data_IF_377576268029
#
_entry.id   IF_377576268029
#
_cell.length_a   1.000
_cell.length_b   1.000
_cell.length_c   1.000
_cell.angle_alpha   90.00
_cell.angle_beta   90.00
_cell.angle_gamma   90.00
#
_symmetry.space_group_name_H-M   'P 1'
#
loop_
_entity.id
_entity.type
_entity.pdbx_description
1 polymer ?
#
# COMPACT_ATOMS: atom_id res chain seq x y z
N UNK A 1 26.69 12.32 22.13
CA UNK A 1 25.64 11.15 22.22
C UNK A 1 24.07 11.70 21.02
N UNK A 2 23.67 10.58 20.28
CA UNK A 2 22.52 10.94 20.08
C UNK A 2 21.16 11.43 20.75
N UNK A 3 20.65 12.38 20.63
CA UNK A 3 19.39 12.98 21.55
C UNK A 3 17.95 11.37 21.84
N UNK A 4 17.97 10.63 20.89
CA UNK A 4 16.85 9.15 21.41
C UNK A 4 17.90 8.29 20.55
N UNK A 5 18.39 7.72 21.84
CA UNK A 5 19.37 6.11 21.36
C UNK A 5 18.46 5.48 21.16
N UNK A 6 17.21 5.08 21.75
CA UNK A 6 16.16 4.04 21.51
C UNK A 6 15.21 3.88 20.53
N UNK A 7 15.24 5.51 20.17
CA UNK A 7 14.10 5.59 18.40
C UNK A 7 15.43 5.33 18.03
N UNK A 8 16.54 5.34 17.54
CA UNK A 8 17.57 5.43 16.58
C UNK A 8 18.75 4.21 16.70
N UNK A 9 17.91 3.27 17.46
CA UNK A 9 18.71 2.11 17.41
C UNK A 9 17.93 0.98 16.50
N UNK A 10 19.11 0.51 15.95
CA UNK A 10 18.41 -0.62 15.06
C UNK A 10 17.32 -1.59 15.44
N UNK A 11 16.25 -2.17 14.57
CA UNK A 11 15.52 -3.02 15.06
C UNK A 11 15.35 -4.33 13.89
N UNK A 12 16.09 -5.42 14.65
CA UNK A 12 15.74 -6.76 14.15
C UNK A 12 14.62 -7.46 14.16
N UNK A 13 14.01 -7.46 12.67
CA UNK A 13 12.81 -8.54 12.61
C UNK A 13 12.93 -10.17 11.82
N UNK A 14 13.99 -10.51 12.66
CA UNK A 14 14.19 -11.75 12.62
C UNK A 14 14.57 -11.92 10.55
N UNK A 15 13.82 -11.40 9.99
CA UNK A 15 14.26 -11.70 8.27
C UNK A 15 14.94 -10.48 7.87
N UNK A 16 15.34 -9.68 8.38
CA UNK A 16 15.84 -8.28 8.06
C UNK A 16 16.04 -7.16 9.14
N UNK A 17 16.88 -6.67 9.37
CA UNK A 17 17.00 -5.28 10.26
C UNK A 17 16.95 -4.06 9.06
N UNK A 18 16.09 -3.03 10.39
CA UNK A 18 15.50 -1.78 10.13
C UNK A 18 17.05 -0.72 10.89
N UNK A 19 17.22 0.43 10.18
CA UNK A 19 18.53 1.68 10.35
C UNK A 19 17.65 1.91 11.74
N UNK A 20 16.74 1.93 12.10
CA UNK A 20 16.45 2.48 13.47
C UNK A 20 14.79 1.91 13.28
N UNK A 21 14.14 2.78 14.57
CA UNK A 21 12.32 2.27 14.63
C UNK A 21 11.51 3.39 14.24
N UNK A 22 11.96 4.06 13.51
CA UNK A 22 11.01 5.38 12.67
C UNK A 22 10.32 4.32 11.26
N UNK A 23 9.12 4.55 11.61
CA UNK A 23 8.38 4.18 10.41
C UNK A 23 7.29 5.50 10.00
N UNK A 24 7.44 5.63 8.69
CA UNK A 24 6.68 5.92 8.20
C UNK A 24 5.44 5.19 7.57
N UNK A 25 3.81 5.22 8.22
CA UNK A 25 2.75 5.12 8.00
C UNK A 25 2.33 5.12 6.66
N UNK A 26 1.25 4.22 6.47
CA UNK A 26 0.70 4.78 5.07
C UNK A 26 0.21 5.49 5.31
N UNK A 27 0.19 6.51 3.89
CA UNK A 27 -0.40 7.57 3.75
C UNK A 27 -0.58 7.56 1.84
N UNK A 28 -1.87 7.82 1.59
CA UNK A 28 -2.10 8.00 -0.03
C UNK A 28 -2.39 9.30 -0.24
N UNK A 29 -1.21 9.39 -1.33
CA UNK A 29 -0.60 10.65 -2.42
C UNK A 29 -1.80 11.46 -3.11
N UNK A 30 -2.13 10.34 -4.17
CA UNK A 30 -3.02 10.09 -5.33
C UNK A 30 -2.01 10.05 -6.53
N UNK A 31 -0.17 9.94 -6.26
CA UNK A 31 0.38 9.83 -7.08
C UNK A 31 0.67 7.95 -7.89
N UNK A 32 -0.07 7.31 -6.48
CA UNK A 32 0.08 6.03 -6.44
C UNK A 32 -1.13 5.29 -7.79
N UNK A 33 -1.66 6.53 -8.44
CA UNK A 33 -3.22 5.95 -9.56
C UNK A 33 -2.80 6.03 -10.72
N UNK A 34 -1.31 6.58 -10.82
CA UNK A 34 -0.90 6.56 -12.11
C UNK A 34 0.07 6.26 -12.46
N UNK A 35 0.61 5.02 -13.63
CA UNK A 35 2.49 4.53 -13.63
C UNK A 35 3.55 5.97 -14.48
N UNK A 36 2.45 6.98 -14.56
CA UNK A 36 2.90 7.67 -15.21
C UNK A 36 3.88 8.97 -13.95
N UNK A 37 3.26 9.01 -12.78
CA UNK A 37 3.59 9.94 -11.75
C UNK A 37 4.48 8.83 -11.02
N UNK A 38 4.69 7.36 -11.35
CA UNK A 38 6.42 6.78 -10.48
C UNK A 38 7.16 7.49 -9.98
N UNK A 39 8.16 8.36 -11.01
CA UNK A 39 9.23 9.24 -10.86
C UNK A 39 8.68 10.14 -9.37
N UNK A 40 8.06 10.95 -9.82
CA UNK A 40 7.71 11.23 -8.82
C UNK A 40 7.17 11.03 -7.20
N UNK A 41 6.44 9.93 -7.22
CA UNK A 41 6.46 9.16 -6.41
C UNK A 41 7.91 8.38 -5.69
N UNK A 42 8.66 8.03 -6.29
CA UNK A 42 10.05 7.94 -6.38
C UNK A 42 10.92 9.00 -5.47
N UNK A 43 10.91 10.33 -6.11
CA UNK A 43 11.38 11.34 -5.27
C UNK A 43 11.00 11.44 -4.39
N UNK A 44 9.36 11.35 -3.97
CA UNK A 44 9.03 11.27 -2.57
C UNK A 44 9.63 10.94 -1.48
N UNK A 45 9.58 9.82 -1.75
CA UNK A 45 9.93 8.37 -0.73
C UNK A 45 11.78 8.03 -0.58
N UNK A 46 12.26 8.78 -1.48
CA UNK A 46 13.61 8.71 -1.66
C UNK A 46 13.99 10.08 -0.61
N UNK A 47 13.37 11.10 -0.65
CA UNK A 47 13.56 12.32 0.57
C UNK A 47 13.47 11.80 1.53
N UNK A 48 12.22 11.17 2.15
CA UNK A 48 11.86 10.42 3.53
C UNK A 48 13.28 9.60 3.65
N UNK A 49 13.42 8.75 2.79
CA UNK A 49 14.36 7.42 3.19
C UNK A 49 15.72 8.52 3.31
N UNK A 50 16.12 8.97 2.65
CA UNK A 50 17.31 10.07 2.79
C UNK A 50 17.26 10.91 4.30
N UNK A 51 15.99 11.50 4.48
CA UNK A 51 15.68 11.28 6.04
C UNK A 51 15.95 11.16 7.28
N UNK A 52 16.33 9.60 6.96
CA UNK A 52 16.55 8.54 8.17
C UNK A 52 15.39 7.74 8.53
N UNK A 53 14.19 7.92 8.08
CA UNK A 53 12.86 6.69 7.97
C UNK A 53 13.70 5.11 7.42
N UNK A 54 13.18 4.47 9.02
CA UNK A 54 14.00 3.10 8.71
C UNK A 54 13.02 2.07 7.99
N UNK A 55 11.66 2.53 7.74
CA UNK A 55 10.98 1.51 6.89
C UNK A 55 9.58 2.33 6.71
N UNK A 56 9.62 2.59 5.71
CA UNK A 56 8.09 3.22 4.85
C UNK A 56 6.70 2.22 4.11
N UNK A 57 5.88 2.71 4.17
CA UNK A 57 4.97 1.96 4.44
C UNK A 57 3.98 2.88 3.20
N UNK A 58 3.52 2.11 1.80
CA UNK A 58 3.07 2.88 1.15
C UNK A 58 1.68 3.56 1.27
N UNK A 59 0.82 4.39 -0.16
CA UNK A 59 -0.35 4.42 -0.03
C UNK A 59 -1.00 2.81 -0.05
N UNK A 60 -2.26 2.46 -0.19
CA UNK A 60 -3.08 1.26 -0.70
C UNK A 60 -3.02 1.33 -1.80
N UNK A 61 -2.90 -0.16 -2.38
CA UNK A 61 -3.09 -0.74 -3.68
C UNK A 61 -4.29 -1.62 -3.32
N UNK A 62 -4.78 -1.57 -4.19
CA UNK A 62 -6.21 -2.64 -4.74
C UNK A 62 -5.22 -3.71 -4.98
N UNK A 63 -6.42 -4.98 -4.49
CA UNK A 63 -5.74 -5.96 -5.10
C UNK A 63 -6.45 -6.87 -6.68
N UNK A 64 -7.44 -5.91 -6.65
CA UNK A 64 -8.61 -6.25 -7.70
C UNK A 64 -9.95 -4.91 -8.03
N UNK A 65 -10.21 -4.58 -9.03
CA UNK A 65 -11.62 -3.66 -9.50
C UNK A 65 -12.28 -3.83 -7.99
N UNK A 66 -13.02 -4.68 -7.49
CA UNK A 66 -14.19 -4.71 -6.48
C UNK A 66 -13.47 -3.90 -5.24
N UNK A 67 -11.85 -3.94 -4.76
CA UNK A 67 -10.78 -3.29 -3.88
C UNK A 67 -10.84 -2.38 -3.89
N UNK A 68 -11.03 -1.11 -4.79
CA UNK A 68 -10.86 0.36 -5.21
C UNK A 68 -11.41 0.95 -4.26
N UNK A 69 -10.59 2.34 -3.75
CA UNK A 69 -11.21 3.41 -2.98
C UNK A 69 -12.28 4.35 -3.72
N UNK A 70 -11.69 4.41 -4.95
CA UNK A 70 -12.17 5.40 -5.65
C UNK A 70 -12.10 4.71 -7.70
N UNK A 71 -13.00 5.00 -8.19
CA UNK A 71 -12.85 4.69 -9.76
C UNK A 71 -11.70 4.73 -10.36
N UNK A 72 -10.58 3.83 -11.28
CA UNK A 72 -9.24 3.67 -11.22
C UNK A 72 -8.36 4.21 -10.15
N UNK A 73 -8.51 3.56 -8.71
CA UNK A 73 -7.35 3.96 -8.07
C UNK A 73 -6.40 3.03 -8.20
N UNK A 74 -5.53 3.21 -7.47
CA UNK A 74 -4.27 2.23 -8.23
C UNK A 74 -4.25 1.26 -7.58
N UNK A 75 -4.11 -0.05 -8.01
CA UNK A 75 -3.88 -1.25 -8.40
C UNK A 75 -2.28 -2.18 -8.39
N UNK A 76 -2.61 -3.09 -7.65
CA UNK A 76 -1.71 -4.02 -7.51
C UNK A 76 -1.92 -5.53 -8.11
N UNK A 77 -2.40 -6.25 -9.67
CA UNK A 77 -3.26 -7.35 -9.81
C UNK A 77 -2.47 -7.72 -10.82
N UNK A 78 -0.57 -7.65 -11.48
CA UNK A 78 -0.20 -8.50 -11.90
C UNK A 78 1.03 -8.18 -11.91
N UNK A 79 2.03 -8.94 -12.46
CA UNK A 79 3.49 -8.74 -12.19
C UNK A 79 3.84 -7.69 -13.44
N UNK A 80 3.56 -7.40 -13.95
CA UNK A 80 3.24 -6.31 -14.51
C UNK A 80 3.41 -4.54 -13.52
N UNK A 81 2.63 -4.97 -12.97
CA UNK A 81 1.84 -3.60 -12.04
C UNK A 81 3.12 -3.81 -11.34
N UNK A 82 3.68 -4.89 -10.77
CA UNK A 82 4.74 -5.00 -9.78
C UNK A 82 6.11 -4.01 -10.30
N UNK A 83 6.20 -5.21 -11.28
CA UNK A 83 7.83 -4.38 -11.99
C UNK A 83 7.99 -3.11 -12.22
N UNK A 84 6.24 -2.53 -12.55
CA UNK A 84 6.34 -0.53 -12.42
C UNK A 84 6.79 0.02 -11.28
N UNK A 85 6.68 -0.71 -9.80
CA UNK A 85 7.40 0.21 -8.21
C UNK A 85 8.83 -0.31 -8.54
N UNK A 86 9.46 -0.67 -9.29
CA UNK A 86 10.59 -0.93 -9.10
C UNK A 86 11.87 0.65 -8.89
N UNK A 87 11.30 1.51 -10.09
CA UNK A 87 12.23 2.61 -9.51
C UNK A 87 11.51 3.45 -8.27
N UNK A 88 10.67 3.13 -7.59
CA UNK A 88 10.18 3.64 -6.31
C UNK A 88 10.63 2.54 -5.24
N UNK A 89 10.95 1.38 -5.52
CA UNK A 89 12.02 0.33 -4.91
C UNK A 89 13.53 0.77 -5.12
N UNK A 90 13.78 1.19 -5.75
CA UNK A 90 15.27 1.46 -5.84
C UNK A 90 15.43 2.43 -5.19
N UNK A 91 14.81 3.81 -5.94
CA UNK A 91 14.93 5.07 -4.98
C UNK A 91 14.93 5.34 -3.94
N UNK A 92 13.76 4.09 -2.77
CA UNK A 92 14.48 3.95 -1.37
C UNK A 92 15.73 3.18 -0.90
N UNK A 93 15.66 2.13 -1.46
CA UNK A 93 17.05 1.22 -1.17
C UNK A 93 18.12 2.45 -1.64
N UNK A 94 18.27 3.02 -2.09
CA UNK A 94 19.47 3.77 -2.60
C UNK A 94 19.67 4.46 -1.73
N UNK A 95 18.94 5.01 -0.70
CA UNK A 95 19.25 6.08 0.60
C UNK A 95 19.43 4.79 1.84
N UNK A 96 19.54 3.78 1.62
CA UNK A 96 19.23 2.69 2.93
C UNK A 96 17.97 2.07 3.40
N UNK A 97 17.40 2.78 3.14
CA UNK A 97 15.66 2.61 3.49
C UNK A 97 14.85 1.39 3.29
N UNK A 98 14.07 0.94 3.77
CA UNK A 98 13.43 -0.13 3.77
C UNK A 98 11.96 0.41 3.00
N UNK A 99 11.42 -0.25 1.85
CA UNK A 99 9.93 0.25 1.95
C UNK A 99 8.75 -1.48 1.64
N UNK A 100 7.65 -1.12 2.11
CA UNK A 100 6.44 -1.94 1.94
C UNK A 100 5.51 -1.59 1.25
N UNK A 101 4.91 -2.23 0.58
CA UNK A 101 3.14 -2.03 -0.21
C UNK A 101 2.29 -2.24 1.26
N UNK A 102 1.50 -1.24 0.82
CA UNK A 102 0.23 -1.66 1.67
C UNK A 102 -0.92 -2.34 0.42
N UNK A 103 -1.04 -3.50 1.32
CA UNK A 103 -2.36 -3.74 -0.19
C UNK A 103 -3.84 -3.99 0.35
N UNK A 104 -4.59 -2.88 -0.24
CA UNK A 104 -5.69 -2.45 0.37
C UNK A 104 -7.56 -2.45 -0.04
N UNK A 105 -8.15 -3.34 0.64
CA UNK A 105 -9.49 -3.88 -0.18
C UNK A 105 -10.37 -2.61 0.91
N UNK A 106 -11.03 -1.52 -0.21
CA UNK A 106 -11.70 -0.42 0.45
C UNK A 106 -12.98 -0.96 0.90
N UNK A 107 -13.43 -2.49 0.69
CA UNK A 107 -14.48 -2.62 1.41
C UNK A 107 -15.90 -2.33 1.50
N UNK A 108 -16.58 -2.03 2.14
CA UNK A 108 -18.21 -1.18 1.56
C UNK A 108 -17.48 0.60 2.37
N UNK A 109 -16.59 0.98 2.43
CA UNK A 109 -16.22 2.16 1.53
C UNK A 109 -15.73 2.41 0.34
N UNK A 110 -15.77 1.75 -0.34
CA UNK A 110 -15.17 2.04 -1.73
C UNK A 110 -16.53 2.90 -2.58
N UNK A 111 -16.21 3.80 -3.13
CA UNK A 111 -16.95 4.86 -3.63
C UNK A 111 -16.63 4.97 -5.62
N UNK A 112 -17.70 3.05 -5.77
CA UNK A 112 -17.86 2.67 -6.81
C UNK A 112 -18.73 1.86 -6.85
N UNK A 113 -20.01 1.58 -7.48
CA UNK A 113 -21.19 0.48 -7.81
C UNK A 113 -20.16 -0.69 -7.34
N UNK A 114 -19.57 -1.18 -8.03
CA UNK A 114 -18.70 -2.93 -7.59
C UNK A 114 -17.87 -2.93 -6.84
N UNK A 115 -18.09 -2.00 -5.60
CA UNK A 115 -17.74 -2.50 -4.14
C UNK A 115 -18.13 -4.34 -3.70
N UNK A 116 -17.47 -4.41 -2.89
CA UNK A 116 -17.56 -5.66 -2.21
C UNK A 116 -17.53 -5.59 -0.68
N UNK A 117 -18.66 -6.06 0.51
CA UNK A 117 -18.13 -5.92 1.71
C UNK A 117 -18.62 -7.14 2.48
N UNK A 118 -17.91 -7.59 3.77
CA UNK A 118 -18.69 -8.60 4.59
C UNK A 118 -20.20 -8.95 4.80
N UNK A 119 -20.56 -7.38 4.24
CA UNK A 119 -22.26 -7.50 4.27
C UNK A 119 -22.67 -6.30 3.61
N UNK A 120 -23.96 -6.49 2.69
CA UNK A 120 -24.63 -5.85 2.10
C UNK A 120 -25.23 -4.22 2.85
N UNK A 121 -24.45 -3.81 3.73
CA UNK A 121 -24.91 -2.84 4.76
C UNK A 121 -23.70 -1.42 4.02
N UNK A 122 -24.87 -0.77 3.46
CA UNK A 122 -24.03 0.69 3.20
C UNK A 122 -23.57 1.44 4.27
N UNK A 123 -22.31 1.83 3.66
CA UNK A 123 -21.55 2.94 4.48
C UNK A 123 -22.38 4.34 4.82
N UNK A 124 -22.45 5.01 5.54
CA UNK A 124 -22.99 6.70 5.50
C UNK A 124 -22.32 7.83 4.91
N UNK A 125 -20.56 7.06 4.31
CA UNK A 125 -20.05 7.60 4.35
C UNK A 125 -19.77 8.05 2.21
N UNK A 126 -20.38 6.66 2.05
CA UNK A 126 -20.22 6.38 0.05
C UNK A 126 -22.17 6.49 0.17
N UNK A 127 -22.03 6.55 -1.82
CA UNK A 127 -23.72 6.40 -2.05
C UNK A 127 -23.85 5.39 -2.34
N UNK A 128 -22.82 4.16 -2.83
CA UNK A 128 -23.09 2.88 -3.12
C UNK A 128 -22.85 1.84 -2.05
N UNK A 129 -24.18 0.73 -2.24
CA UNK A 129 -24.12 -0.33 -1.22
C UNK A 129 -23.49 -1.47 -1.54
N UNK A 130 -22.48 -1.60 -0.65
CA UNK A 130 -21.34 -2.91 -1.54
C UNK A 130 -22.05 -4.43 -1.37
N UNK A 131 -21.65 -5.40 -2.29
CA UNK A 131 -22.51 -6.40 -2.50
C UNK A 131 -21.92 -7.59 -1.31
N UNK A 132 -22.14 -7.92 -0.82
CA UNK A 132 -21.81 -9.30 0.06
C UNK A 132 -21.56 -10.26 -0.61
N UNK A 133 -20.65 -11.28 -1.02
CA UNK A 133 -19.95 -12.16 -1.78
C UNK A 133 -20.21 -13.43 -0.80
N UNK A 134 -20.60 -14.46 -2.42
CA UNK A 134 -20.71 -15.53 -1.98
C UNK A 134 -19.30 -16.59 -1.25
N UNK A 135 -19.43 -17.79 -0.33
CA UNK A 135 -18.35 -17.96 -0.28
C UNK A 135 -16.96 -18.20 -1.31
N UNK A 136 -17.70 -18.78 -2.60
CA UNK A 136 -16.84 -18.65 -4.08
C UNK A 136 -16.35 -17.29 -3.87
N UNK A 137 -17.33 -16.10 -3.54
CA UNK A 137 -16.69 -14.79 -3.68
C UNK A 137 -15.45 -14.35 -2.92
N UNK A 138 -16.01 -14.88 -1.15
CA UNK A 138 -14.66 -14.31 -0.31
C UNK A 138 -13.06 -15.10 -0.47
N UNK A 139 -13.58 -16.37 -1.25
CA UNK A 139 -11.95 -17.31 -1.66
C UNK A 139 -11.48 -16.25 -2.97
N UNK A 140 -12.12 -15.71 -3.88
CA UNK A 140 -11.84 -15.08 -4.68
C UNK A 140 -11.07 -13.34 -4.03
N UNK A 141 -11.30 -13.18 -3.43
CA UNK A 141 -10.99 -11.56 -2.91
C UNK A 141 -9.67 -12.07 -1.99
N UNK A 142 -9.37 -13.37 -1.00
CA UNK A 142 -8.69 -13.69 -0.62
C UNK A 142 -7.62 -14.60 -1.13
N UNK A 143 -7.96 -14.78 -2.39
CA UNK A 143 -7.13 -15.49 -3.47
C UNK A 143 -6.33 -14.40 -4.24
N UNK A 144 -6.63 -13.03 -4.61
CA UNK A 144 -6.40 -11.41 -4.91
C UNK A 144 -5.98 -11.26 -4.23
N UNK A 145 -5.78 -11.11 -3.25
CA UNK A 145 -5.17 -10.75 -1.55
C UNK A 145 -3.61 -11.01 -1.74
N UNK A 146 -3.75 -12.35 -1.98
CA UNK A 146 -2.47 -13.65 -1.86
C UNK A 146 -1.39 -13.05 -2.87
N UNK A 147 -0.23 -12.45 -2.20
CA UNK A 147 0.99 -12.44 -3.56
C UNK A 147 0.60 -13.66 -4.30
N UNK A 148 1.04 -13.42 -5.76
CA UNK A 148 1.17 -14.17 -6.74
C UNK A 148 2.82 -14.07 -7.33
N UNK A 149 3.23 -15.29 -6.15
CA UNK A 149 4.78 -15.63 -6.43
C UNK A 149 4.98 -15.69 -7.99
#
# INVERSE_FOLDING_TARGET
MTAYPHLLAPLDLGFTTLRNRVLMGSMHTGLEDRASNFPRLAAYFAERARGGVGLIVTGGFAPNVQGWLLPFASRLASHAAARAHRPVTDAVHAHGGKIALQILHAGRYGYHPLSVGASGIKSPLTPFTPRAPSTAGVERQTRALAPRA
#
